data_IF_844591989861
#
_entry.id   IF_844591989861
#
_cell.length_a   1.000
_cell.length_b   1.000
_cell.length_c   1.000
_cell.angle_alpha   90.00
_cell.angle_beta   90.00
_cell.angle_gamma   90.00
#
_symmetry.space_group_name_H-M   'P 1'
#
loop_
_entity.id
_entity.type
_entity.pdbx_description
1 polymer ?
#
# COMPACT_ATOMS: atom_id res chain seq x y z
N UNK A 1 -20.36 -1.88 14.10
CA UNK A 1 -21.18 -1.30 12.78
C UNK A 1 -19.87 -2.42 12.00
N UNK A 2 -20.29 -3.13 11.21
CA UNK A 2 -19.81 -3.59 10.04
C UNK A 2 -19.14 -3.02 8.97
N UNK A 3 -18.00 -3.33 8.46
CA UNK A 3 -17.23 -1.95 7.63
C UNK A 3 -17.68 -2.47 6.29
N UNK A 4 -18.34 -1.42 6.02
CA UNK A 4 -18.51 -1.17 4.23
C UNK A 4 -18.66 -1.77 3.21
N UNK A 5 -17.54 -1.98 2.86
CA UNK A 5 -17.00 -2.48 1.67
C UNK A 5 -16.46 -3.94 2.09
N UNK A 6 -16.81 -4.79 3.14
CA UNK A 6 -16.66 -5.82 3.18
C UNK A 6 -17.72 -6.29 2.95
N UNK A 7 -18.80 -5.94 3.23
CA UNK A 7 -20.54 -7.17 2.26
C UNK A 7 -20.61 -7.01 0.97
N UNK A 8 -20.10 -5.89 0.55
CA UNK A 8 -19.96 -5.33 -1.22
C UNK A 8 -19.34 -6.74 -1.94
N UNK A 9 -18.41 -7.16 -1.23
CA UNK A 9 -17.42 -8.44 -2.04
C UNK A 9 -17.94 -9.54 -1.27
N UNK A 10 -18.69 -9.72 -0.74
CA UNK A 10 -18.97 -11.15 -0.43
C UNK A 10 -20.60 -11.55 -1.69
N UNK A 11 -19.99 -12.17 -2.63
CA UNK A 11 -20.89 -12.94 -3.53
C UNK A 11 -21.11 -13.70 -3.01
N UNK A 12 -22.74 -14.50 -2.43
CA UNK A 12 -22.91 -15.94 -2.29
C UNK A 12 -21.92 -16.74 -2.72
N UNK A 13 -21.47 -17.73 -2.18
CA UNK A 13 -20.17 -18.50 -2.50
C UNK A 13 -20.67 -19.81 -3.33
N UNK A 14 -21.61 -20.15 -3.89
CA UNK A 14 -22.61 -19.71 -5.00
C UNK A 14 -22.97 -18.88 -5.77
N UNK A 15 -22.56 -19.05 -7.08
CA UNK A 15 -22.91 -18.30 -8.17
C UNK A 15 -24.68 -18.32 -7.95
N UNK A 16 -25.65 -17.51 -8.15
CA UNK A 16 -27.00 -17.19 -7.86
C UNK A 16 -27.13 -18.09 -9.05
N UNK A 17 -26.38 -17.56 -10.60
CA UNK A 17 -27.59 -18.32 -11.70
C UNK A 17 -26.83 -19.50 -11.98
N UNK A 18 -27.99 -20.31 -11.81
CA UNK A 18 -27.18 -22.02 -11.79
C UNK A 18 -27.06 -22.14 -12.87
N UNK A 19 -25.25 -21.94 -13.04
CA UNK A 19 -24.44 -22.95 -14.35
C UNK A 19 -24.46 -24.41 -13.69
N UNK A 20 -24.47 -25.20 -15.06
CA UNK A 20 -23.81 -26.03 -14.57
C UNK A 20 -22.64 -25.83 -14.33
N UNK A 21 -21.93 -26.81 -13.08
CA UNK A 21 -20.54 -26.61 -12.30
C UNK A 21 -19.88 -26.31 -14.13
N UNK A 22 -19.22 -25.32 -13.80
CA UNK A 22 -18.20 -24.96 -15.16
C UNK A 22 -16.82 -24.95 -14.39
N UNK A 23 -16.15 -25.67 -13.16
CA UNK A 23 -15.71 -25.62 -12.66
C UNK A 23 -15.68 -27.04 -12.75
N UNK A 24 -15.08 -28.41 -12.52
CA UNK A 24 -15.03 -29.81 -12.26
C UNK A 24 -14.62 -29.48 -10.77
N UNK A 25 -15.31 -30.47 -9.73
CA UNK A 25 -14.76 -30.80 -8.66
C UNK A 25 -13.10 -31.00 -8.52
N UNK A 26 -12.52 -30.48 -7.69
CA UNK A 26 -11.58 -30.51 -7.77
C UNK A 26 -11.17 -31.44 -6.50
N UNK A 27 -9.86 -32.18 -6.44
CA UNK A 27 -9.48 -32.92 -4.74
C UNK A 27 -10.10 -32.42 -3.56
N UNK A 28 -9.81 -31.42 -3.36
CA UNK A 28 -9.75 -30.81 -1.70
C UNK A 28 -11.30 -30.64 -1.61
N UNK A 29 -12.20 -29.94 -2.46
CA UNK A 29 -13.83 -30.06 -2.68
C UNK A 29 -13.83 -31.30 -1.95
N UNK A 30 -13.64 -32.25 -2.02
CA UNK A 30 -14.03 -33.68 -1.51
C UNK A 30 -13.60 -34.52 -0.35
N UNK A 31 -11.76 -33.67 0.03
CA UNK A 31 -11.26 -33.82 1.23
C UNK A 31 -10.39 -32.80 1.45
N UNK A 32 -11.04 -31.86 1.67
CA UNK A 32 -10.87 -30.77 2.80
C UNK A 32 -9.61 -30.81 3.91
N UNK A 33 -8.95 -31.98 3.87
CA UNK A 33 -8.05 -31.98 4.63
C UNK A 33 -6.73 -32.89 3.92
N UNK A 34 -6.98 -33.05 2.80
CA UNK A 34 -5.74 -33.17 1.62
C UNK A 34 -5.02 -32.75 1.87
N UNK A 35 -3.38 -32.94 1.85
CA UNK A 35 -2.20 -32.16 1.72
C UNK A 35 -2.45 -31.26 0.59
N UNK A 36 -1.71 -30.27 0.45
CA UNK A 36 -2.04 -29.30 -0.39
C UNK A 36 -1.15 -29.36 -1.23
N UNK A 37 -0.30 -29.87 -2.75
CA UNK A 37 1.18 -29.74 -2.76
C UNK A 37 1.15 -28.87 -3.83
N UNK A 38 0.18 -27.78 -3.87
CA UNK A 38 0.16 -27.15 -5.21
C UNK A 38 1.12 -25.98 -4.70
N UNK A 39 2.01 -25.87 -3.39
CA UNK A 39 3.12 -24.79 -2.87
C UNK A 39 4.11 -25.33 -2.95
N UNK A 40 4.41 -26.34 -3.87
CA UNK A 40 5.36 -27.20 -4.41
C UNK A 40 5.67 -26.70 -6.01
N UNK A 41 4.66 -26.37 -7.02
CA UNK A 41 4.22 -25.98 -7.71
C UNK A 41 4.64 -24.55 -7.94
N UNK A 42 6.48 -24.55 -8.56
CA UNK A 42 6.30 -23.32 -8.85
C UNK A 42 5.94 -22.82 -10.06
N UNK A 43 5.90 -21.34 -10.05
CA UNK A 43 5.30 -21.08 -11.56
C UNK A 43 5.49 -21.37 -12.62
N UNK A 44 5.16 -21.58 -13.66
CA UNK A 44 5.61 -22.74 -14.94
C UNK A 44 6.24 -21.60 -15.42
N UNK A 45 7.17 -21.81 -16.08
CA UNK A 45 7.85 -21.10 -17.31
C UNK A 45 7.01 -20.71 -18.16
N UNK A 46 6.32 -22.21 -18.57
CA UNK A 46 4.92 -21.68 -19.68
C UNK A 46 3.84 -20.24 -19.42
N UNK A 47 3.83 -20.22 -18.70
CA UNK A 47 2.81 -19.12 -18.27
C UNK A 47 3.79 -17.54 -17.97
N UNK A 48 4.89 -17.67 -18.77
CA UNK A 48 5.96 -16.42 -18.00
C UNK A 48 6.09 -16.12 -19.66
N UNK A 49 5.50 -14.89 -20.25
CA UNK A 49 5.04 -14.97 -21.92
C UNK A 49 6.36 -14.03 -21.84
N UNK A 50 8.12 -14.20 -21.11
CA UNK A 50 8.75 -13.27 -21.78
C UNK A 50 9.84 -14.28 -22.33
N UNK A 51 9.72 -15.55 -22.13
CA UNK A 51 10.24 -16.72 -22.73
C UNK A 51 11.56 -17.00 -21.75
N UNK A 52 12.19 -18.11 -21.73
CA UNK A 52 13.53 -18.23 -21.02
C UNK A 52 14.81 -17.82 -21.16
N UNK A 53 15.02 -16.88 -22.04
CA UNK A 53 16.03 -16.25 -22.47
C UNK A 53 16.07 -14.97 -22.30
N UNK A 54 14.90 -14.04 -21.53
CA UNK A 54 14.80 -13.09 -21.01
C UNK A 54 15.81 -12.28 -19.30
N UNK A 55 16.01 -11.58 -19.57
CA UNK A 55 17.11 -11.04 -18.81
C UNK A 55 16.61 -9.47 -18.11
N UNK A 56 15.90 -9.47 -17.28
CA UNK A 56 15.15 -8.25 -16.72
C UNK A 56 16.05 -7.45 -15.93
N UNK A 57 17.59 -7.67 -15.95
CA UNK A 57 18.48 -6.70 -14.96
C UNK A 57 19.16 -5.89 -16.25
N UNK A 58 19.31 -6.89 -17.21
CA UNK A 58 19.16 -6.47 -18.58
C UNK A 58 19.08 -5.28 -19.08
N UNK A 59 17.67 -5.89 -19.23
CA UNK A 59 16.97 -5.02 -20.25
C UNK A 59 16.64 -3.61 -18.97
N UNK A 60 16.29 -3.90 -17.60
CA UNK A 60 16.50 -2.55 -16.83
C UNK A 60 17.80 -1.67 -16.28
N UNK A 61 18.69 -2.60 -17.02
CA UNK A 61 20.43 -1.47 -17.29
C UNK A 61 20.31 -0.63 -18.44
N UNK A 62 19.13 -1.16 -19.30
CA UNK A 62 19.18 -0.19 -21.22
C UNK A 62 17.98 0.78 -20.73
N UNK A 63 17.28 1.05 -20.00
CA UNK A 63 16.38 1.74 -19.71
C UNK A 63 16.79 3.77 -18.67
N UNK A 64 16.04 3.96 -19.86
CA UNK A 64 16.34 5.02 -19.02
C UNK A 64 15.69 5.82 -18.31
N UNK A 65 16.41 5.96 -17.04
CA UNK A 65 15.14 5.80 -16.25
C UNK A 65 14.78 7.26 -15.67
N UNK A 66 15.64 8.19 -16.33
CA UNK A 66 15.33 10.00 -15.91
C UNK A 66 13.80 10.12 -16.91
N UNK A 67 14.04 9.29 -18.11
CA UNK A 67 12.85 9.65 -19.33
C UNK A 67 11.68 9.35 -18.48
N UNK A 68 11.83 7.82 -17.62
CA UNK A 68 10.48 7.57 -16.93
C UNK A 68 10.47 7.96 -15.88
N UNK A 69 11.20 8.87 -15.07
CA UNK A 69 10.60 9.48 -14.24
C UNK A 69 10.09 11.11 -14.73
N UNK A 70 10.89 11.71 -15.74
CA UNK A 70 10.26 12.63 -15.98
C UNK A 70 8.81 12.88 -16.52
N UNK A 71 8.57 11.23 -17.04
CA UNK A 71 6.84 11.00 -17.76
C UNK A 71 6.33 11.21 -16.65
N UNK A 72 6.48 9.89 -15.40
CA UNK A 72 6.03 10.21 -14.31
C UNK A 72 5.45 11.50 -13.83
N UNK A 73 6.14 12.68 -13.32
CA UNK A 73 6.20 13.55 -12.76
C UNK A 73 4.99 14.27 -14.18
N UNK A 74 4.86 13.93 -15.11
CA UNK A 74 4.30 14.43 -16.20
C UNK A 74 3.22 14.11 -15.92
N UNK A 75 2.62 12.81 -15.56
CA UNK A 75 1.86 12.01 -15.68
C UNK A 75 0.95 12.49 -14.24
N UNK A 76 1.74 12.72 -13.38
CA UNK A 76 0.77 13.49 -11.94
C UNK A 76 0.01 14.53 -12.12
N UNK A 77 0.22 15.64 -12.81
CA UNK A 77 -0.65 16.93 -13.05
C UNK A 77 -1.74 16.46 -14.48
N UNK A 78 -1.26 15.72 -15.14
CA UNK A 78 -2.33 15.12 -16.40
C UNK A 78 -3.63 14.34 -15.78
N UNK A 79 -3.84 15.53 -15.45
CA UNK A 79 -5.76 14.92 -14.96
C UNK A 79 -6.22 14.31 -16.06
N UNK A 80 -7.16 13.38 -15.65
CA UNK A 80 -7.74 12.00 -16.43
C UNK A 80 -9.27 12.71 -16.19
N UNK A 81 -10.26 12.94 -17.29
CA UNK A 81 -11.78 13.01 -16.80
C UNK A 81 -12.44 11.88 -16.10
N UNK A 82 -11.89 10.23 -16.33
CA UNK A 82 -12.85 9.31 -15.87
C UNK A 82 -11.77 9.25 -14.34
N UNK A 83 -11.21 9.99 -14.02
CA UNK A 83 -10.94 9.78 -12.44
C UNK A 83 -9.79 10.89 -12.23
N UNK A 84 -10.60 11.90 -12.23
CA UNK A 84 -9.68 13.42 -11.66
C UNK A 84 -8.59 13.08 -10.57
N UNK A 85 -7.72 14.39 -10.62
CA UNK A 85 -6.76 13.91 -10.21
C UNK A 85 -7.18 15.19 -8.83
N UNK A 86 -7.26 14.68 -7.38
CA UNK A 86 -7.08 15.43 -6.09
C UNK A 86 -6.20 16.74 -6.38
N UNK A 87 -6.48 17.58 -6.04
CA UNK A 87 -5.93 19.39 -6.05
C UNK A 87 -4.97 19.38 -7.42
N UNK A 88 -5.51 18.67 -8.54
CA UNK A 88 -5.16 18.75 -9.66
C UNK A 88 -3.77 17.88 -9.61
N UNK A 89 -3.35 16.72 -8.77
CA UNK A 89 -1.67 16.00 -8.49
C UNK A 89 -2.29 14.66 -8.16
N UNK A 90 -2.33 13.29 -8.64
CA UNK A 90 -1.97 12.04 -8.36
C UNK A 90 -1.05 11.66 -7.67
N UNK A 91 -0.04 12.37 -7.15
CA UNK A 91 0.82 12.00 -6.46
C UNK A 91 0.79 11.18 -4.91
N UNK A 92 -0.35 11.81 -4.29
CA UNK A 92 -0.76 11.56 -3.36
C UNK A 92 -1.24 9.92 -3.27
N UNK A 93 -1.98 9.90 -4.10
CA UNK A 93 -2.57 8.26 -4.59
C UNK A 93 -1.63 7.29 -4.72
N UNK A 94 -0.98 7.93 -5.72
CA UNK A 94 0.55 7.01 -6.16
C UNK A 94 1.42 6.82 -5.18
N UNK A 95 1.46 7.61 -4.07
CA UNK A 95 2.38 7.46 -2.40
C UNK A 95 1.31 5.89 -2.15
N UNK A 96 0.55 6.48 -2.06
CA UNK A 96 -0.94 5.21 -1.35
C UNK A 96 -0.65 3.61 -2.10
N UNK A 97 -0.51 3.99 -3.82
CA UNK A 97 -0.39 2.21 -4.22
C UNK A 97 0.86 2.11 -4.09
N UNK A 98 2.08 2.83 -3.62
CA UNK A 98 3.21 2.33 -3.52
C UNK A 98 3.21 1.67 -2.33
N UNK A 99 2.56 2.49 -1.19
CA UNK A 99 2.81 2.27 0.25
C UNK A 99 2.10 0.71 0.69
N UNK A 100 0.73 0.56 -0.32
CA UNK A 100 -0.24 -0.70 0.03
C UNK A 100 0.44 -1.30 -0.99
N UNK A 101 1.40 -1.66 -1.83
CA UNK A 101 1.88 -2.70 -2.85
C UNK A 101 2.86 -3.14 -2.07
N UNK A 102 4.33 -2.38 -1.26
CA UNK A 102 5.00 -2.83 -0.27
C UNK A 102 4.52 -3.37 1.37
N UNK A 103 3.72 -2.79 1.64
CA UNK A 103 2.71 -2.99 2.86
C UNK A 103 2.49 -4.13 2.88
N UNK A 104 2.06 -5.51 1.86
CA UNK A 104 1.71 -6.86 2.58
C UNK A 104 3.09 -7.60 3.14
N UNK A 105 3.90 -7.14 3.28
CA UNK A 105 4.87 -7.88 3.27
C UNK A 105 5.49 -7.96 5.03
N UNK A 106 5.15 -9.61 5.49
CA UNK A 106 5.72 -10.17 6.59
C UNK A 106 7.04 -10.99 7.15
N UNK A 107 7.62 -10.50 7.94
CA UNK A 107 8.82 -11.22 8.53
C UNK A 107 9.00 -12.83 8.70
N UNK A 108 7.22 -12.86 9.57
CA UNK A 108 6.86 -14.29 9.84
C UNK A 108 7.02 -15.36 8.90
N UNK A 109 7.29 -15.37 7.64
CA UNK A 109 7.38 -16.05 6.85
C UNK A 109 8.56 -15.48 5.22
N UNK A 110 8.43 -14.16 5.19
CA UNK A 110 9.28 -13.38 4.18
C UNK A 110 7.81 -13.13 3.11
N UNK A 111 6.88 -13.74 3.41
CA UNK A 111 5.66 -12.94 2.12
C UNK A 111 5.16 -11.82 2.21
N UNK A 112 4.42 -11.38 0.96
CA UNK A 112 4.09 -10.83 0.45
C UNK A 112 5.19 -9.40 0.05
N UNK A 113 5.05 -8.00 -0.44
CA UNK A 113 5.77 -6.53 -0.46
C UNK A 113 5.39 -6.69 -2.06
N UNK A 114 6.28 -5.64 -2.20
CA UNK A 114 6.51 -5.27 -3.71
C UNK A 114 7.21 -5.93 -4.78
N UNK A 115 8.08 -6.74 -4.27
CA UNK A 115 8.86 -7.55 -5.20
C UNK A 115 8.75 -8.26 -6.56
N UNK A 116 7.33 -8.49 -6.39
CA UNK A 116 6.78 -9.22 -7.76
C UNK A 116 5.82 -8.70 -8.14
N UNK A 117 4.81 -7.72 -7.87
CA UNK A 117 3.96 -6.67 -8.40
C UNK A 117 2.02 -7.57 -7.62
N UNK A 118 2.38 -8.35 -6.70
CA UNK A 118 1.26 -8.57 -6.77
C UNK A 118 0.08 -8.23 -6.19
N UNK A 119 0.39 -6.50 -6.20
CA UNK A 119 -1.19 -5.99 -5.93
C UNK A 119 -1.83 -5.93 -7.79
N UNK A 120 -1.74 -6.09 -8.31
CA UNK A 120 -2.01 -6.80 -10.03
C UNK A 120 -2.86 -7.86 -9.96
N UNK A 121 -2.87 -8.86 -9.17
CA UNK A 121 -3.08 -9.66 -9.28
C UNK A 121 -4.52 -10.01 -8.20
N UNK A 122 -5.18 -11.02 -8.44
CA UNK A 122 -6.04 -11.56 -6.72
C UNK A 122 -5.24 -12.37 -5.59
N UNK A 123 -5.19 -12.03 -4.25
CA UNK A 123 -6.68 -11.20 -3.97
C UNK A 123 -6.12 -10.07 -3.69
N UNK A 124 -5.29 -9.44 -3.73
CA UNK A 124 -4.49 -8.16 -3.30
C UNK A 124 -5.11 -7.12 -4.42
N UNK A 125 -4.96 -7.39 -5.58
CA UNK A 125 -5.93 -6.30 -6.76
C UNK A 125 -7.37 -5.89 -6.05
N UNK A 126 -8.32 -6.62 -5.57
CA UNK A 126 -9.72 -6.74 -4.98
C UNK A 126 -10.00 -6.78 -3.44
N UNK A 127 -8.94 -6.65 -2.56
CA UNK A 127 -8.62 -6.07 -1.07
C UNK A 127 -9.68 -5.29 -1.09
N UNK A 128 -10.54 -4.85 0.22
CA UNK A 128 -11.11 -3.74 0.47
C UNK A 128 -10.06 -2.59 0.98
N UNK A 129 -9.42 -2.08 1.48
CA UNK A 129 -7.85 -1.59 1.69
C UNK A 129 -7.69 -1.34 0.31
N UNK A 130 -7.40 -1.91 -0.82
CA UNK A 130 -6.55 -1.65 -1.88
C UNK A 130 -8.02 -1.12 -3.06
N UNK A 131 -9.16 -0.37 -2.68
CA UNK A 131 -10.11 0.31 -3.18
C UNK A 131 -9.82 1.88 -4.08
N UNK A 132 -10.03 1.81 -5.34
CA UNK A 132 -9.88 2.42 -6.35
C UNK A 132 -7.82 2.24 -6.51
N UNK A 133 -7.22 1.65 -5.68
CA UNK A 133 -6.04 1.05 -6.50
C UNK A 133 -5.59 0.55 -7.89
N UNK A 134 -6.77 -0.19 -8.50
CA UNK A 134 -7.20 -0.72 -9.94
C UNK A 134 -7.19 0.92 -11.06
N UNK A 135 -7.85 2.12 -10.09
CA UNK A 135 -7.56 3.43 -11.17
C UNK A 135 -6.18 3.31 -11.00
N UNK A 136 -5.20 3.36 -9.94
CA UNK A 136 -4.05 4.12 -9.78
C UNK A 136 -3.24 3.19 -10.98
N UNK A 137 -3.13 2.14 -10.57
CA UNK A 137 -2.34 1.29 -11.75
C UNK A 137 -2.72 2.01 -13.73
N UNK A 138 -4.03 1.81 -13.68
CA UNK A 138 -4.48 1.68 -14.82
C UNK A 138 -4.11 3.37 -15.27
N UNK A 139 -3.60 4.43 -14.28
CA UNK A 139 -3.07 5.54 -15.14
C UNK A 139 -1.85 5.16 -15.25
N UNK A 140 -1.28 4.54 -14.89
CA UNK A 140 0.47 3.93 -14.75
C UNK A 140 0.85 3.05 -16.50
N UNK A 141 -0.58 2.70 -16.57
CA UNK A 141 -0.53 1.79 -17.79
C UNK A 141 0.56 2.42 -19.19
N UNK A 142 0.16 3.97 -19.59
CA UNK A 142 0.62 4.48 -20.92
C UNK A 142 2.26 4.02 -20.54
N UNK A 143 2.57 4.67 -19.19
CA UNK A 143 4.10 4.80 -19.08
C UNK A 143 5.03 3.09 -19.09
N UNK A 144 4.00 2.17 -19.00
CA UNK A 144 4.03 0.76 -18.95
C UNK A 144 4.57 0.16 -20.36
N UNK A 145 3.15 1.07 -21.32
CA UNK A 145 3.12 0.65 -22.33
C UNK A 145 4.63 1.16 -23.24
N UNK A 146 4.52 2.37 -22.99
CA UNK A 146 5.77 3.02 -23.18
C UNK A 146 6.96 2.27 -23.46
N UNK A 147 7.36 2.18 -22.15
CA UNK A 147 8.87 1.41 -22.01
C UNK A 147 8.92 -0.26 -22.06
N UNK A 148 7.99 -0.75 -22.21
CA UNK A 148 7.51 -2.22 -22.57
C UNK A 148 8.26 -2.75 -21.21
N UNK A 149 8.88 -4.02 -22.01
CA UNK A 149 9.53 -4.65 -20.95
C UNK A 149 10.92 -4.43 -19.94
N UNK A 150 11.49 -2.83 -20.31
CA UNK A 150 12.71 -2.46 -19.71
C UNK A 150 12.21 -2.17 -18.08
N UNK A 151 10.82 -2.19 -17.98
CA UNK A 151 10.38 -2.04 -16.68
C UNK A 151 9.09 -2.33 -16.06
N UNK A 152 9.78 -3.77 -15.09
CA UNK A 152 8.56 -4.49 -15.02
C UNK A 152 7.16 -3.68 -14.17
N UNK A 153 6.04 -3.95 -13.84
CA UNK A 153 5.27 -3.14 -13.21
C UNK A 153 5.40 -2.96 -11.88
N UNK A 154 5.96 -4.45 -10.87
CA UNK A 154 6.75 -4.25 -9.88
C UNK A 154 7.95 -2.68 -9.80
N UNK A 155 8.38 -2.68 -10.35
CA UNK A 155 8.96 -1.45 -10.29
C UNK A 155 8.32 -0.30 -10.68
N UNK A 156 7.58 -0.15 -11.25
CA UNK A 156 7.05 0.99 -11.93
C UNK A 156 6.06 1.30 -10.41
N UNK A 157 5.30 0.24 -9.54
CA UNK A 157 4.50 0.98 -8.69
C UNK A 157 5.18 1.50 -7.84
N UNK A 158 6.33 1.14 -7.47
CA UNK A 158 7.56 1.88 -6.27
C UNK A 158 7.93 3.09 -6.93
N UNK A 159 8.28 3.29 -7.64
CA UNK A 159 8.97 3.76 -8.82
C UNK A 159 8.11 5.49 -8.74
N UNK A 160 7.11 5.17 -8.55
CA UNK A 160 5.15 5.89 -9.43
C UNK A 160 5.88 7.06 -7.98
N UNK A 161 5.60 5.62 -6.67
CA UNK A 161 5.40 6.52 -5.03
C UNK A 161 6.88 7.24 -4.87
N UNK A 162 7.78 7.01 -4.92
CA UNK A 162 9.49 7.60 -5.27
C UNK A 162 9.09 9.06 -5.66
N UNK A 163 8.47 8.89 -6.71
CA UNK A 163 8.62 10.04 -7.84
C UNK A 163 7.35 11.09 -7.53
N UNK A 164 6.28 10.99 -6.61
CA UNK A 164 5.04 11.17 -6.25
C UNK A 164 5.49 12.05 -5.04
N UNK A 165 6.53 11.21 -3.95
CA UNK A 165 7.56 12.10 -2.65
C UNK A 165 7.94 13.42 -3.50
N UNK A 166 9.15 12.87 -4.48
CA UNK A 166 10.20 14.05 -5.26
C UNK A 166 9.31 15.08 -5.71
N UNK A 167 8.47 15.20 -6.98
CA UNK A 167 7.31 15.74 -7.19
C UNK A 167 7.10 16.85 -6.01
N UNK A 168 6.32 15.79 -4.83
CA UNK A 168 5.75 17.16 -3.96
C UNK A 168 6.63 17.50 -2.92
N UNK A 169 8.10 17.49 -3.17
CA UNK A 169 8.80 18.40 -2.21
C UNK A 169 9.87 17.76 -1.11
N UNK A 170 9.77 16.21 -1.23
CA UNK A 170 9.91 15.29 -0.72
C UNK A 170 11.80 14.79 -1.33
N UNK A 171 12.26 14.56 -0.59
CA UNK A 171 14.12 14.20 -1.02
C UNK A 171 13.71 12.38 -0.64
N UNK A 172 13.70 11.61 -1.30
CA UNK A 172 13.70 9.98 -0.75
C UNK A 172 15.33 9.84 -0.74
N UNK A 173 15.43 8.76 -0.10
CA UNK A 173 16.35 8.19 0.40
C UNK A 173 17.84 7.46 -0.65
N UNK A 174 16.37 7.20 -1.68
CA UNK A 174 17.30 6.53 -3.25
C UNK A 174 15.98 5.61 -3.81
N UNK A 175 16.52 5.01 -4.84
CA UNK A 175 15.31 4.11 -5.18
C UNK A 175 16.60 3.26 -6.32
N UNK A 176 16.11 1.91 -6.15
CA UNK A 176 16.69 0.54 -6.36
C UNK A 176 15.66 -0.32 -7.73
N UNK A 177 15.92 -0.41 -8.59
CA UNK A 177 15.09 -1.42 -9.62
C UNK A 177 15.77 -2.98 -9.46
N UNK A 178 14.88 -3.67 -10.04
CA UNK A 178 15.34 -5.34 -10.23
C UNK A 178 14.34 -5.73 -9.50
N UNK A 179 12.87 -5.66 -9.61
CA UNK A 179 12.23 -6.61 -9.15
C UNK A 179 11.22 -7.44 -10.31
N UNK A 180 11.22 -8.31 -11.14
CA UNK A 180 10.81 -9.00 -11.77
C UNK A 180 9.37 -8.95 -11.60
N UNK A 181 8.55 -9.35 -12.66
CA UNK A 181 7.10 -9.28 -12.52
C UNK A 181 7.12 -10.68 -12.63
N UNK A 182 6.07 -11.29 -11.71
CA UNK A 182 5.08 -12.39 -11.74
C UNK A 182 3.61 -12.34 -12.65
N UNK A 183 3.85 -13.74 -13.27
CA UNK A 183 2.70 -13.60 -14.41
C UNK A 183 1.79 -14.24 -13.66
N UNK A 184 1.33 -14.84 -12.83
CA UNK A 184 -0.24 -15.89 -11.78
C UNK A 184 -0.04 -15.38 -10.71
N UNK A 185 -1.00 -14.89 -9.77
CA UNK A 185 -1.17 -14.81 -8.20
C UNK A 185 -0.61 -15.45 -7.54
N UNK A 186 -0.34 -15.09 -6.87
CA UNK A 186 0.42 -16.52 -5.48
C UNK A 186 -0.52 -16.74 -4.50
N UNK A 187 -1.27 -17.66 -4.98
CA UNK A 187 -2.02 -18.88 -4.27
C UNK A 187 -1.65 -19.72 -3.24
N UNK A 188 -0.11 -19.39 -3.08
CA UNK A 188 0.16 -19.91 -1.67
C UNK A 188 0.45 -19.14 -0.16
N UNK A 189 0.05 -17.95 -0.55
CA UNK A 189 0.33 -17.33 0.74
C UNK A 189 -1.17 -17.55 1.76
N UNK A 190 -0.57 -17.77 3.06
CA UNK A 190 -2.22 -17.63 4.04
C UNK A 190 -1.94 -15.98 4.69
N UNK A 191 -3.33 -15.45 4.07
CA UNK A 191 -3.42 -13.92 3.92
C UNK A 191 -4.53 -14.39 5.83
N UNK A 192 -5.14 -15.55 6.17
CA UNK A 192 -6.00 -15.55 7.71
C UNK A 192 -6.88 -16.81 7.17
N UNK A 193 -7.37 -16.96 8.45
CA UNK A 193 -8.25 -17.71 8.38
C UNK A 193 -9.95 -17.59 7.57
N UNK A 194 -10.21 -16.48 8.06
CA UNK A 194 -11.49 -15.56 7.55
C UNK A 194 -11.70 -15.77 6.17
N UNK A 195 -13.39 -15.98 6.08
CA UNK A 195 -13.63 -16.29 4.75
C UNK A 195 -14.90 -15.40 4.19
N UNK A 196 -14.38 -14.18 4.83
CA UNK A 196 -15.26 -12.81 4.95
C UNK A 196 -14.75 -11.80 4.84
N UNK A 197 -14.36 -10.80 3.81
CA UNK A 197 -13.69 -8.92 3.56
C UNK A 197 -13.80 -8.79 5.33
N UNK A 198 -13.00 -8.22 6.05
CA UNK A 198 -12.76 -7.40 7.13
C UNK A 198 -12.96 -8.03 8.48
N UNK A 199 -13.44 -9.22 8.27
CA UNK A 199 -13.40 -10.04 9.64
C UNK A 199 -12.31 -10.19 10.30
N UNK A 200 -12.27 -10.41 11.63
CA UNK A 200 -11.14 -10.75 12.32
C UNK A 200 -10.91 -12.22 13.16
N UNK A 201 -11.14 -12.80 12.34
CA UNK A 201 -11.35 -14.63 13.23
C UNK A 201 -9.15 -14.73 13.28
N UNK A 202 -8.83 -14.07 14.23
CA UNK A 202 -7.47 -14.17 13.56
C UNK A 202 -6.67 -14.08 15.30
N UNK A 203 -7.26 -13.72 16.02
CA UNK A 203 -6.86 -13.56 17.30
C UNK A 203 -7.27 -14.53 18.53
N UNK A 204 -6.53 -14.61 19.37
CA UNK A 204 -6.46 -15.64 20.22
C UNK A 204 -6.46 -14.55 21.73
N UNK A 205 -6.66 -15.28 22.80
CA UNK A 205 -5.86 -14.74 24.61
C UNK A 205 -6.88 -13.61 24.31
N UNK A 206 -6.28 -12.42 25.08
CA UNK A 206 -6.75 -10.90 24.88
C UNK A 206 -6.77 -10.17 23.38
N UNK A 207 -5.69 -10.18 22.76
CA UNK A 207 -5.63 -9.32 21.55
C UNK A 207 -4.25 -9.91 20.70
N UNK A 208 -3.92 -11.56 20.88
CA UNK A 208 -2.58 -12.39 20.46
C UNK A 208 -3.38 -12.41 19.05
N UNK A 209 -2.49 -11.49 18.19
CA UNK A 209 -2.69 -11.52 16.55
C UNK A 209 -2.17 -12.99 16.23
N UNK A 210 -2.75 -14.23 15.44
CA UNK A 210 -2.31 -15.17 14.90
C UNK A 210 -1.03 -14.99 13.68
N UNK A 211 -0.16 -15.98 14.10
CA UNK A 211 1.13 -16.05 13.27
C UNK A 211 1.23 -16.86 12.04
N UNK A 212 1.19 -16.07 10.94
CA UNK A 212 2.64 -15.12 10.42
C UNK A 212 1.55 -13.80 10.23
N UNK A 213 0.87 -13.46 10.50
CA UNK A 213 -0.19 -12.76 10.44
C UNK A 213 0.42 -11.43 10.35
N UNK A 214 -0.07 -10.14 9.97
CA UNK A 214 0.25 -8.86 10.55
C UNK A 214 -0.41 -7.52 9.85
N UNK A 215 -1.81 -7.74 9.62
CA UNK A 215 -2.77 -7.56 8.96
C UNK A 215 -3.84 -7.90 10.66
N UNK A 216 -4.63 -6.55 10.72
CA UNK A 216 -5.85 -6.83 12.21
C UNK A 216 -7.19 -7.31 11.58
N UNK A 217 -7.64 -7.69 10.69
CA UNK A 217 -8.62 -7.95 9.68
C UNK A 217 -8.34 -8.12 8.17
N UNK A 218 -8.55 -9.35 7.60
CA UNK A 218 -8.83 -10.02 6.20
C UNK A 218 -9.30 -9.13 4.84
N UNK A 219 -8.08 -8.77 4.63
CA UNK A 219 -7.86 -7.58 2.96
C UNK A 219 -7.59 -6.12 3.93
N UNK A 220 -7.15 -5.80 4.89
CA UNK A 220 -6.50 -4.92 5.22
C UNK A 220 -5.09 -5.26 4.95
N UNK A 221 -4.33 -3.54 4.50
CA UNK A 221 -2.79 -3.58 4.99
C UNK A 221 -2.18 -3.83 6.47
N UNK A 222 -2.46 -2.94 7.21
CA UNK A 222 -2.21 -3.37 8.63
C UNK A 222 -3.22 -3.36 9.67
N UNK A 223 -4.24 -2.11 9.99
CA UNK A 223 -4.66 -2.08 11.09
C UNK A 223 -6.55 -1.14 10.35
N UNK A 224 -7.47 -0.81 11.25
CA UNK A 224 -8.54 -0.26 11.11
C UNK A 224 -8.07 0.79 11.30
N UNK A 225 -8.50 2.09 10.24
CA UNK A 225 -8.25 3.21 10.42
C UNK A 225 -9.23 3.89 11.37
N UNK A 226 -10.50 3.11 11.43
CA UNK A 226 -11.66 3.77 12.67
C UNK A 226 -10.86 3.13 13.95
N UNK A 227 -10.05 2.46 14.25
CA UNK A 227 -10.04 1.75 15.49
C UNK A 227 -10.47 0.43 15.25
N UNK A 228 -9.83 -0.65 16.44
CA UNK A 228 -9.97 -2.15 16.48
C UNK A 228 -11.45 -2.00 16.59
N UNK A 229 -11.53 -3.17 15.32
CA UNK A 229 -13.19 -3.71 15.25
C UNK A 229 -14.40 -2.34 14.72
N UNK A 230 -13.37 -1.39 14.60
CA UNK A 230 -14.96 0.10 14.14
C UNK A 230 -14.77 0.93 15.62
N UNK A 231 -14.28 0.25 16.40
CA UNK A 231 -14.29 1.02 17.90
C UNK A 231 -13.25 2.30 17.87
N UNK A 232 -13.54 3.30 18.00
CA UNK A 232 -12.67 4.60 17.59
C UNK A 232 -12.10 4.86 19.32
N UNK A 233 -10.99 4.06 19.53
CA UNK A 233 -10.43 4.18 20.61
C UNK A 233 -8.52 4.45 19.89
N UNK A 234 -8.09 5.51 20.24
CA UNK A 234 -6.86 5.86 19.83
C UNK A 234 -5.75 4.90 20.80
N UNK A 235 -6.03 4.47 21.68
CA UNK A 235 -4.70 3.79 22.56
C UNK A 235 -4.99 2.29 22.14
N UNK A 236 -6.22 2.16 22.29
CA UNK A 236 -6.28 0.53 21.70
C UNK A 236 -5.87 0.67 20.05
N UNK A 237 -6.02 1.98 19.56
CA UNK A 237 -5.14 1.45 17.34
C UNK A 237 -3.91 1.44 17.68
N UNK A 238 -3.34 2.09 19.09
CA UNK A 238 -1.77 2.43 18.92
C UNK A 238 -1.15 0.79 19.38
N UNK A 239 -1.95 0.09 20.05
CA UNK A 239 -1.48 -0.90 20.42
C UNK A 239 -1.53 -2.28 18.73
N UNK A 240 -2.64 -1.68 17.78
CA UNK A 240 -2.41 -2.71 16.54
C UNK A 240 -1.64 -2.15 15.97
N UNK A 241 -1.31 -1.02 15.88
CA UNK A 241 -0.57 -0.36 14.89
C UNK A 241 1.18 -0.80 15.35
N UNK A 242 1.71 -0.80 16.20
CA UNK A 242 2.83 -1.41 17.35
C UNK A 242 3.05 -2.45 16.74
N UNK A 243 2.03 -3.63 16.84
CA UNK A 243 1.94 -5.02 16.53
C UNK A 243 2.25 -5.85 15.19
N UNK A 244 1.14 -4.73 14.37
CA UNK A 244 1.25 -5.00 12.75
C UNK A 244 2.67 -4.61 12.23
N UNK A 245 3.08 -3.62 12.24
CA UNK A 245 4.15 -2.61 12.18
C UNK A 245 5.61 -3.47 12.28
N UNK A 246 5.37 -3.76 13.44
CA UNK A 246 6.73 -4.81 13.77
C UNK A 246 6.74 -6.08 13.13
N UNK A 247 5.51 -6.69 13.07
CA UNK A 247 5.47 -7.91 12.15
C UNK A 247 5.84 -7.45 10.57
N UNK A 248 5.66 -5.93 10.23
CA UNK A 248 6.38 -6.12 8.84
C UNK A 248 7.27 -5.38 9.37
N UNK A 249 8.63 -5.70 10.35
CA UNK A 249 10.15 -4.78 9.68
C UNK A 249 9.92 -3.51 10.48
N UNK A 250 8.97 -2.80 10.89
CA UNK A 250 9.27 -1.63 11.71
C UNK A 250 9.45 -1.05 12.54
N UNK A 251 10.02 -0.63 13.56
CA UNK A 251 9.97 -0.06 14.89
C UNK A 251 9.09 1.06 14.98
N UNK A 252 8.93 1.50 16.48
CA UNK A 252 7.94 2.27 16.29
C UNK A 252 8.66 3.98 15.88
N UNK A 253 9.98 4.39 15.84
CA UNK A 253 10.08 5.86 15.19
C UNK A 253 10.20 5.22 13.67
N UNK A 254 10.43 4.62 13.27
CA UNK A 254 9.93 4.46 11.78
C UNK A 254 8.42 3.54 11.13
N UNK A 255 7.52 3.45 12.19
CA UNK A 255 6.47 3.53 12.39
C UNK A 255 5.57 5.37 12.01
N UNK A 256 6.37 5.57 13.24
CA UNK A 256 5.44 7.27 12.96
C UNK A 256 5.91 8.23 12.35
N UNK A 257 6.90 7.91 11.23
CA UNK A 257 7.95 8.26 10.30
C UNK A 257 7.06 8.28 8.87
N UNK A 258 6.62 6.99 8.82
CA UNK A 258 5.66 6.36 7.97
C UNK A 258 4.36 6.45 7.51
N UNK A 259 3.52 6.64 8.99
CA UNK A 259 2.17 7.33 8.73
C UNK A 259 2.14 9.12 9.19
N UNK A 260 2.87 9.63 8.95
CA UNK A 260 2.80 11.00 9.65
C UNK A 260 3.52 11.77 7.98
N UNK A 261 4.37 10.78 8.02
CA UNK A 261 5.63 10.91 6.51
C UNK A 261 4.20 10.91 5.03
N UNK A 262 3.48 9.95 5.10
CA UNK A 262 2.29 9.14 4.22
C UNK A 262 1.29 10.06 4.30
N UNK A 263 0.85 10.93 5.31
CA UNK A 263 -0.49 11.08 5.62
C UNK A 263 -0.29 12.84 5.77
N UNK A 264 1.10 13.51 5.41
CA UNK A 264 1.38 14.66 5.09
C UNK A 264 0.88 15.17 4.20
N UNK A 265 0.33 14.07 3.09
CA UNK A 265 -0.27 14.05 1.42
C UNK A 265 -1.23 13.73 1.51
N UNK A 266 -2.27 14.15 0.47
CA UNK A 266 -3.26 13.78 -0.05
C UNK A 266 -4.67 13.96 0.98
N UNK A 267 -5.73 13.30 0.62
CA UNK A 267 -7.14 13.24 1.48
C UNK A 267 -7.62 11.37 1.55
N UNK A 268 -8.69 11.04 2.17
CA UNK A 268 -9.58 10.23 2.20
C UNK A 268 -10.68 10.37 1.49
N UNK A 269 -11.11 9.49 1.00
CA UNK A 269 -12.74 9.43 0.24
C UNK A 269 -13.83 8.90 0.57
N UNK A 270 -14.86 9.26 1.18
CA UNK A 270 -15.50 9.13 1.78
C UNK A 270 -17.05 10.02 1.65
N UNK A 271 -17.78 10.61 0.24
CA UNK A 271 -18.71 11.39 0.28
C UNK A 271 -19.61 10.96 0.44
N UNK A 272 -20.20 9.56 0.59
CA UNK A 272 -21.63 8.84 0.54
C UNK A 272 -21.25 7.59 1.06
N UNK A 273 -22.63 6.85 1.28
CA UNK A 273 -22.48 5.62 2.19
C UNK A 273 -21.98 4.48 0.75
N UNK A 274 -20.87 3.68 0.97
CA UNK A 274 -20.42 3.05 -0.26
C UNK A 274 -21.33 2.10 -0.35
N UNK A 275 -22.55 1.67 0.91
CA UNK A 275 -23.28 0.02 0.77
C UNK A 275 -24.49 0.62 -0.35
N UNK A 276 -24.61 1.72 -0.63
CA UNK A 276 -25.65 2.13 -1.69
C UNK A 276 -25.30 2.05 -2.75
N UNK A 277 -23.44 3.12 -2.92
CA UNK A 277 -23.12 3.62 -4.30
C UNK A 277 -22.14 2.93 -4.75
N UNK A 278 -21.42 1.98 -4.32
CA UNK A 278 -20.43 1.36 -4.69
C UNK A 278 -20.62 0.15 -4.84
N UNK A 279 -20.05 -0.69 -6.27
CA UNK A 279 -20.23 -1.57 -6.75
C UNK A 279 -19.37 -2.56 -6.81
N UNK A 280 -19.17 -3.91 -6.89
CA UNK A 280 -18.33 -4.94 -6.80
C UNK A 280 -16.66 -4.93 -6.71
N UNK A 281 -15.76 -4.84 -6.28
CA UNK A 281 -14.71 -5.29 -6.43
C UNK A 281 -14.21 -5.83 -7.81
N UNK A 282 -13.07 -5.63 -8.47
CA UNK A 282 -12.33 -5.87 -9.56
C UNK A 282 -12.69 -7.37 -9.82
N UNK A 283 -12.60 -8.31 -8.87
CA UNK A 283 -12.79 -9.91 -9.01
C UNK A 283 -14.29 -9.61 -9.67
N UNK A 284 -15.20 -8.99 -8.50
CA UNK A 284 -16.64 -9.34 -8.69
C UNK A 284 -17.34 -8.11 -10.00
N UNK A 285 -16.94 -7.50 -10.49
CA UNK A 285 -16.93 -6.50 -11.46
C UNK A 285 -17.73 -7.03 -13.13
N UNK A 286 -18.13 -6.69 -13.45
CA UNK A 286 -18.77 -6.86 -14.84
C UNK A 286 -17.38 -6.63 -15.92
N UNK A 287 -17.65 -7.57 -16.93
CA UNK A 287 -16.60 -7.69 -17.68
C UNK A 287 -16.08 -6.18 -18.38
N UNK A 288 -17.02 -5.40 -18.59
CA UNK A 288 -17.42 -4.11 -19.07
C UNK A 288 -16.61 -3.03 -18.66
N UNK A 289 -16.25 -3.67 -17.11
CA UNK A 289 -15.17 -2.56 -16.28
C UNK A 289 -13.47 -3.14 -16.80
N UNK A 290 -13.61 -4.15 -17.43
CA UNK A 290 -12.05 -4.32 -17.81
C UNK A 290 -10.64 -4.15 -16.62
N UNK A 291 -11.65 -5.41 -15.87
CA UNK A 291 -10.69 -5.34 -14.50
C UNK A 291 -10.88 -4.00 -13.90
N UNK A 292 -11.22 -2.79 -13.95
CA UNK A 292 -12.08 -1.99 -12.99
C UNK A 292 -12.87 -2.19 -12.28
N UNK A 293 -12.82 -1.93 -10.79
CA UNK A 293 -13.86 -2.40 -9.49
C UNK A 293 -14.47 -0.93 -8.81
N UNK A 294 -15.36 -1.31 -7.77
CA UNK A 294 -16.00 -0.41 -7.26
C UNK A 294 -16.48 1.13 -7.83
N UNK A 295 -17.16 0.11 -9.00
CA UNK A 295 -17.65 1.52 -9.65
C UNK A 295 -18.96 2.05 -8.65
N UNK A 296 -18.59 3.94 -9.32
CA UNK A 296 -19.25 4.50 -8.15
C UNK A 296 -20.99 5.16 -8.55
N UNK A 297 -21.84 5.00 -8.10
CA UNK A 297 -22.77 5.54 -9.06
C UNK A 297 -23.47 6.91 -8.18
N UNK A 298 -22.70 7.24 -7.00
CA UNK A 298 -22.89 8.53 -6.56
C UNK A 298 -22.04 9.81 -7.69
N UNK A 299 -23.27 10.94 -7.55
CA UNK A 299 -22.77 11.57 -8.59
C UNK A 299 -22.48 11.15 -9.89
N UNK A 300 -21.10 11.31 -10.37
CA UNK A 300 -20.40 10.85 -11.43
C UNK A 300 -19.36 10.22 -10.99
N UNK A 301 -19.21 9.62 -9.82
CA UNK A 301 -18.82 8.37 -9.04
C UNK A 301 -17.08 8.74 -9.10
N UNK A 302 -16.75 10.03 -9.52
CA UNK A 302 -15.36 10.20 -9.38
C UNK A 302 -15.48 11.91 -8.32
N UNK A 303 -13.82 12.04 -8.69
CA UNK A 303 -14.00 13.47 -7.90
C UNK A 303 -14.34 13.73 -6.58
N UNK A 304 -15.18 15.11 -6.82
CA UNK A 304 -16.27 15.56 -5.01
C UNK A 304 -16.96 14.39 -4.63
N UNK A 305 -17.36 13.00 -5.81
CA UNK A 305 -18.11 12.34 -5.39
C UNK A 305 -16.74 10.77 -5.21
N UNK A 306 -16.06 10.95 -5.22
CA UNK A 306 -15.58 9.99 -4.79
C UNK A 306 -15.67 9.04 -2.93
N UNK A 307 -15.55 7.42 -3.31
CA UNK A 307 -16.03 6.87 -2.07
C UNK A 307 -14.80 5.80 -2.43
N UNK A 308 -13.98 6.03 -1.37
CA UNK A 308 -12.96 4.26 -0.99
C UNK A 308 -12.84 3.73 0.03
N UNK A 309 -12.68 4.29 1.11
CA UNK A 309 -12.31 4.24 2.42
C UNK A 309 -13.79 4.19 3.57
N UNK A 310 -14.53 5.30 2.97
CA UNK A 310 -15.88 5.54 3.60
C UNK A 310 -15.12 7.02 5.04
N UNK A 311 -14.31 7.13 5.02
CA UNK A 311 -13.56 8.54 5.57
C UNK A 311 -12.90 9.53 4.70
N UNK A 312 -13.53 10.19 5.00
CA UNK A 312 -13.78 12.06 3.81
C UNK A 312 -12.56 13.07 4.41
N UNK A 313 -11.71 13.71 3.99
CA UNK A 313 -10.95 14.66 4.64
C UNK A 313 -9.67 14.72 4.43
N UNK A 314 -8.56 15.94 4.58
CA UNK A 314 -7.74 15.95 4.23
C UNK A 314 -7.03 16.00 5.57
N UNK A 315 -5.93 15.71 5.72
CA UNK A 315 -4.68 16.11 7.05
C UNK A 315 -4.13 17.43 7.05
N UNK A 316 -3.85 18.24 5.86
CA UNK A 316 -3.07 19.45 5.92
C UNK A 316 -3.58 20.27 5.02
N UNK A 317 -3.13 21.12 5.06
CA UNK A 317 -3.68 22.44 4.45
C UNK A 317 -3.12 22.75 2.90
N UNK A 318 -2.03 21.99 2.95
CA UNK A 318 -0.70 21.79 1.46
C UNK A 318 -0.79 20.15 1.16
N UNK A 319 -1.92 19.72 0.36
CA UNK A 319 -2.05 17.68 0.84
C UNK A 319 -1.32 17.41 -0.67
N UNK A 320 -0.79 17.91 -1.29
CA UNK A 320 0.44 18.30 -2.73
C UNK A 320 2.02 18.28 -2.45
N UNK A 321 1.98 18.62 -1.02
CA UNK A 321 3.64 19.70 -0.67
C UNK A 321 3.67 18.80 0.68
N UNK A 322 5.30 18.13 0.37
CA UNK A 322 6.00 18.17 1.77
C UNK A 322 5.58 19.27 2.93
N UNK A 323 5.40 18.97 4.40
CA UNK A 323 5.26 19.80 5.20
C UNK A 323 4.89 19.03 6.67
N UNK A 324 5.31 20.30 7.61
CA UNK A 324 5.21 19.28 9.10
C UNK A 324 3.89 19.81 9.44
N UNK A 325 3.18 20.05 8.83
CA UNK A 325 1.53 20.67 9.11
C UNK A 325 0.87 19.36 9.31
N UNK A 326 1.14 18.42 8.94
CA UNK A 326 0.35 17.27 9.69
C UNK A 326 0.30 17.04 11.31
N UNK A 327 1.49 17.33 11.71
CA UNK A 327 1.82 17.57 13.20
C UNK A 327 1.46 18.86 13.75
N UNK A 328 1.68 19.83 13.12
CA UNK A 328 1.22 21.24 13.26
C UNK A 328 -0.53 21.07 13.70
N UNK A 329 -0.72 20.21 12.72
CA UNK A 329 -2.68 20.15 13.10
C UNK A 329 -2.93 18.75 14.38
N UNK A 330 -2.42 17.81 14.48
CA UNK A 330 -2.25 17.05 15.37
C UNK A 330 -1.93 17.62 16.81
N UNK A 331 -1.55 18.27 17.08
CA UNK A 331 -0.91 19.00 18.08
C UNK A 331 -1.49 20.27 18.77
N UNK A 332 -1.56 20.96 17.49
CA UNK A 332 -2.18 22.15 17.91
C UNK A 332 -3.87 22.38 18.32
N UNK A 333 -4.67 21.37 17.97
CA UNK A 333 -6.12 21.30 18.10
C UNK A 333 -6.33 19.92 18.85
N UNK A 334 -7.45 20.35 19.06
CA UNK A 334 -8.11 19.34 20.22
C UNK A 334 -9.28 18.53 18.77
N UNK A 335 -9.87 17.60 19.27
CA UNK A 335 -10.25 17.23 18.57
C UNK A 335 -11.26 16.12 19.21
N UNK A 336 -12.46 16.44 18.26
CA UNK A 336 -14.19 15.85 18.57
C UNK A 336 -14.38 14.88 17.53
N UNK A 337 -14.50 13.18 18.38
CA UNK A 337 -15.06 12.47 17.53
C UNK A 337 -16.31 12.66 16.43
N UNK A 338 -16.28 12.49 15.22
CA UNK A 338 -16.89 12.74 14.26
C UNK A 338 -17.67 11.83 13.42
N UNK A 339 -18.94 11.69 12.42
CA UNK A 339 -18.90 11.21 11.33
C UNK A 339 -18.76 11.71 10.40
N UNK A 340 -17.78 10.70 9.49
CA UNK A 340 -17.89 11.16 7.61
C UNK A 340 -19.14 10.91 6.75
N UNK A 341 -19.29 11.57 5.97
CA UNK A 341 -20.65 11.89 5.06
C UNK A 341 -20.89 10.38 5.07
N UNK A 342 -20.19 9.38 4.62
CA UNK A 342 -20.41 7.54 4.17
C UNK A 342 -20.77 7.27 5.74
N UNK A 343 -20.45 7.89 7.14
CA UNK A 343 -21.06 7.65 8.39
C UNK A 343 -19.68 6.26 9.50
N UNK A 344 -18.74 6.72 8.39
CA UNK A 344 -17.48 6.10 8.88
C UNK A 344 -16.57 6.99 10.48
N UNK A 345 -16.17 6.63 11.24
CA UNK A 345 -15.54 7.13 12.84
C UNK A 345 -14.06 8.47 12.16
N UNK A 346 -14.59 9.42 12.67
CA UNK A 346 -13.27 10.43 12.21
C UNK A 346 -13.38 11.29 13.25
N UNK A 347 -11.94 12.30 13.25
CA UNK A 347 -11.65 13.16 13.99
C UNK A 347 -11.49 14.92 13.50
N UNK A 348 -12.31 15.27 13.90
CA UNK A 348 -12.51 16.86 13.38
C UNK A 348 -11.78 18.13 14.68
N UNK A 349 -10.98 19.18 14.13
CA UNK A 349 -10.94 20.35 15.67
C UNK A 349 -12.17 20.68 16.21
N UNK A 350 -12.03 20.69 17.70
CA UNK A 350 -13.33 20.90 18.36
C UNK A 350 -13.31 22.40 18.22
N UNK A 351 -14.27 23.18 18.26
CA UNK A 351 -15.41 24.32 18.62
C UNK A 351 -14.81 25.03 17.15
N UNK A 352 -15.17 24.23 16.11
CA UNK A 352 -15.19 24.74 14.67
C UNK A 352 -13.46 25.36 14.27
N UNK A 353 -12.67 24.71 15.18
CA UNK A 353 -11.24 25.42 14.92
C UNK A 353 -10.75 24.82 13.18
N UNK A 354 -9.94 25.59 12.97
CA UNK A 354 -9.33 26.01 11.04
C UNK A 354 -10.49 24.94 10.17
N UNK A 355 -11.48 25.52 10.31
CA UNK A 355 -13.35 25.15 9.46
C UNK A 355 -12.42 25.26 7.95
N UNK A 356 -12.08 26.72 8.10
CA UNK A 356 -12.00 26.98 6.21
C UNK A 356 -10.40 26.98 5.94
N UNK A 357 -9.63 25.84 7.18
CA UNK A 357 -8.13 26.33 6.19
C UNK A 357 -7.43 25.16 5.54
N UNK A 358 -8.37 24.28 5.52
CA UNK A 358 -7.88 23.17 3.38
C UNK A 358 -8.64 23.54 2.48
N UNK A 359 -7.86 23.55 1.19
CA UNK A 359 -8.89 23.53 -0.06
C UNK A 359 -9.45 22.42 -0.39
N UNK A 360 -10.67 22.82 -0.97
CA UNK A 360 -11.48 21.54 -1.78
C UNK A 360 -10.58 20.85 -2.65
N UNK A 361 -10.74 19.51 -2.81
CA UNK A 361 -9.76 18.68 -4.08
C UNK A 361 -10.62 19.34 -5.41
N UNK A 362 -11.49 19.90 -5.71
CA UNK A 362 -12.20 20.00 -6.82
C UNK A 362 -12.57 21.49 -7.43
N UNK A 363 -13.02 21.86 -6.12
CA UNK A 363 -13.78 23.10 -5.90
C UNK A 363 -13.12 24.22 -5.31
N UNK A 364 -12.16 25.05 -5.92
CA UNK A 364 -11.57 26.18 -5.25
C UNK A 364 -12.16 27.07 -4.48
N UNK A 365 -13.85 27.35 -4.89
CA UNK A 365 -14.19 28.16 -3.63
C UNK A 365 -14.89 27.37 -2.52
N UNK A 366 -14.74 26.09 -2.62
CA UNK A 366 -15.04 25.95 -1.00
C UNK A 366 -13.62 25.15 -0.19
N UNK A 367 -14.14 25.33 1.11
CA UNK A 367 -12.45 25.04 2.32
C UNK A 367 -13.44 23.94 3.01
N UNK A 368 -12.52 23.79 3.46
CA UNK A 368 -12.72 22.49 5.08
C UNK A 368 -11.82 21.65 6.79
N UNK A 369 -12.27 21.88 7.10
CA UNK A 369 -11.38 21.56 8.18
C UNK A 369 -10.62 20.48 7.87
N UNK A 370 -9.36 20.31 8.33
CA UNK A 370 -8.53 19.36 8.60
C UNK A 370 -9.20 17.96 9.18
N UNK A 371 -8.84 17.00 9.09
CA UNK A 371 -9.53 15.64 9.33
C UNK A 371 -8.30 15.03 10.00
N UNK A 372 -8.52 13.78 11.31
CA UNK A 372 -7.78 13.09 11.33
C UNK A 372 -8.26 11.84 11.61
N UNK A 373 -7.43 10.48 11.67
CA UNK A 373 -8.47 9.33 11.48
C UNK A 373 -7.91 8.28 13.23
N UNK A 374 -8.70 7.95 14.10
CA UNK A 374 -8.43 7.11 15.26
C UNK A 374 -6.83 7.10 15.05
N UNK A 375 -6.43 5.99 13.92
CA UNK A 375 -5.08 5.77 14.05
C UNK A 375 -3.82 6.89 13.97
N UNK A 376 -4.44 8.15 13.43
CA UNK A 376 -3.97 9.69 13.50
C UNK A 376 -3.22 9.95 14.91
N UNK A 377 -4.85 9.80 15.61
CA UNK A 377 -4.57 10.12 17.23
C UNK A 377 -3.98 9.53 18.11
N UNK A 378 -3.88 7.89 17.59
CA UNK A 378 -2.49 6.97 18.20
C UNK A 378 -1.33 7.16 18.47
N UNK A 379 -1.06 8.32 17.32
CA UNK A 379 0.18 9.23 17.38
C UNK A 379 0.79 10.29 18.60
N UNK A 380 -0.41 10.31 19.29
CA UNK A 380 -0.67 12.34 19.89
C UNK A 380 -0.53 11.22 21.22
N UNK A 381 -1.48 10.33 21.56
CA UNK A 381 -2.08 10.14 22.88
C UNK A 381 -1.45 8.77 23.71
N UNK A 382 -0.53 8.10 22.69
CA UNK A 382 0.05 6.48 22.79
C UNK A 382 1.05 6.99 23.54
N UNK A 383 2.09 6.44 25.00
CA UNK A 383 3.23 6.80 25.63
C UNK A 383 4.17 6.34 25.16
N UNK A 384 4.49 5.57 24.19
CA UNK A 384 5.68 5.74 23.17
C UNK A 384 5.59 6.34 21.81
N UNK A 385 4.63 6.68 21.28
CA UNK A 385 4.56 7.12 19.75
C UNK A 385 3.91 9.22 20.14
N UNK A 386 3.86 9.40 21.25
CA UNK A 386 3.16 10.69 21.51
C UNK A 386 4.43 11.57 21.54
N UNK A 387 5.51 10.65 22.48
CA UNK A 387 7.29 11.42 22.34
C UNK A 387 7.53 11.51 21.57
N UNK A 388 7.83 10.43 20.54
CA UNK A 388 8.47 10.46 19.36
C UNK A 388 7.89 11.29 18.20
N UNK A 389 6.34 11.47 18.02
CA UNK A 389 5.62 12.69 17.09
C UNK A 389 6.24 14.04 17.73
N UNK A 390 5.98 13.92 19.20
CA UNK A 390 6.51 15.42 19.15
C UNK A 390 7.84 15.90 19.46
N UNK A 391 8.90 14.63 19.47
CA UNK A 391 10.09 15.24 19.13
C UNK A 391 10.01 15.45 17.14
N UNK A 392 9.69 14.55 16.34
CA UNK A 392 9.42 14.85 14.62
C UNK A 392 8.62 16.13 14.50
N UNK A 393 7.36 16.72 15.38
CA UNK A 393 7.29 18.12 15.30
C UNK A 393 8.07 19.04 15.76
N UNK A 394 9.30 18.99 16.74
CA UNK A 394 9.70 20.21 17.14
C UNK A 394 10.99 20.09 16.49
N UNK A 395 11.15 19.04 15.48
CA UNK A 395 12.40 18.90 14.98
C UNK A 395 12.71 18.02 13.24
N UNK A 396 12.17 18.91 12.39
CA UNK A 396 11.02 18.37 11.08
C UNK A 396 12.01 17.97 10.08
N UNK A 397 13.35 18.40 10.75
CA UNK A 397 14.74 17.72 9.99
C UNK A 397 14.86 15.98 10.10
N UNK A 398 14.82 15.80 11.63
CA UNK A 398 14.71 14.50 11.84
C UNK A 398 14.14 13.86 11.19
N UNK A 399 12.23 14.51 11.34
CA UNK A 399 11.17 13.24 11.02
C UNK A 399 11.66 12.71 9.42
N UNK A 400 12.15 13.94 8.46
CA UNK A 400 12.60 13.46 7.16
C UNK A 400 13.49 12.91 6.88
N UNK A 401 14.55 12.78 7.46
CA UNK A 401 15.41 11.66 7.66
C UNK A 401 15.00 9.97 7.71
N UNK A 402 13.99 9.96 9.29
CA UNK A 402 13.90 9.18 9.60
C UNK A 402 12.44 8.65 8.35
N UNK A 403 11.62 9.43 7.45
CA UNK A 403 10.92 9.07 6.74
C UNK A 403 11.40 8.63 5.68
N UNK A 404 12.70 9.41 5.30
CA UNK A 404 13.46 8.64 4.01
C UNK A 404 14.08 7.30 4.01
N UNK A 405 14.59 7.27 5.24
CA UNK A 405 14.73 5.78 5.49
C UNK A 405 14.10 4.85 5.82
N UNK A 406 13.23 5.25 6.59
CA UNK A 406 12.07 4.32 6.36
C UNK A 406 10.75 3.75 5.16
N UNK A 407 10.38 4.63 4.64
CA UNK A 407 10.08 4.77 3.16
C UNK A 407 10.96 3.78 2.18
N UNK A 408 12.19 4.02 2.34
CA UNK A 408 13.45 3.53 1.49
C UNK A 408 13.30 1.89 1.99
N UNK A 409 13.40 1.51 3.20
CA UNK A 409 13.18 0.19 3.78
C UNK A 409 11.86 -0.23 3.51
N UNK A 410 11.04 0.33 3.79
CA UNK A 410 9.40 -0.36 3.24
C UNK A 410 9.37 -0.80 2.03
N UNK A 411 10.13 -0.17 0.74
CA UNK A 411 9.88 0.16 -0.65
C UNK A 411 10.63 -1.22 -1.19
N UNK A 412 11.98 -1.75 -0.25
CA UNK A 412 13.18 -2.30 -0.72
C UNK A 412 13.48 -3.51 0.11
N UNK A 413 12.69 -4.08 1.12
CA UNK A 413 12.75 -5.09 2.34
C UNK A 413 12.87 -6.57 1.70
N UNK A 414 11.94 -6.34 0.63
CA UNK A 414 11.72 -7.82 -0.13
C UNK A 414 12.38 -8.03 -1.35
N UNK A 415 13.67 -7.01 -1.28
CA UNK A 415 14.36 -7.46 -2.97
C UNK A 415 15.60 -8.13 -1.84
N UNK A 416 15.98 -8.71 -0.96
CA UNK A 416 17.06 -9.50 -0.51
C UNK A 416 18.58 -8.70 -0.81
N UNK A 417 19.79 -9.49 -0.94
CA UNK A 417 20.71 -8.38 -1.11
C UNK A 417 21.19 -7.60 -1.92
N UNK A 418 21.63 -6.50 -1.65
CA UNK A 418 22.36 -5.10 -2.25
C UNK A 418 22.41 -5.53 -4.06
N UNK A 419 23.32 -6.61 -4.13
CA UNK A 419 23.62 -7.04 -5.65
C UNK A 419 22.50 -7.26 -6.44
N UNK A 420 21.31 -7.20 -6.02
CA UNK A 420 20.18 -7.46 -6.81
C UNK A 420 20.14 -5.66 -7.17
N UNK A 421 19.97 -4.93 -6.83
CA UNK A 421 19.16 -3.98 -7.03
C UNK A 421 20.21 -3.20 -8.18
N UNK A 422 19.58 -2.22 -8.96
CA UNK A 422 19.58 -1.87 -10.50
C UNK A 422 19.26 -0.20 -10.41
N UNK A 423 19.64 0.44 -11.43
CA UNK A 423 19.96 1.41 -11.50
C UNK A 423 20.83 2.69 -11.12
N UNK A 424 20.74 3.61 -11.32
CA UNK A 424 21.78 4.35 -10.90
C UNK A 424 21.88 5.50 -9.93
N UNK A 425 20.16 5.27 -8.98
CA UNK A 425 19.79 5.89 -7.73
C UNK A 425 19.67 4.64 -6.23
N UNK A 426 20.49 3.45 -6.40
CA UNK A 426 20.84 2.99 -5.45
C UNK A 426 21.77 3.52 -4.44
N UNK A 427 21.62 3.80 -3.33
CA UNK A 427 22.18 3.90 -2.05
C UNK A 427 23.55 3.31 -1.69
N UNK A 428 24.30 4.54 -2.03
CA UNK A 428 26.04 3.31 -2.05
C UNK A 428 26.17 2.91 -0.75
N UNK A 429 25.47 3.16 0.71
CA UNK A 429 26.31 2.24 1.59
C UNK A 429 24.55 1.29 2.08
N UNK A 430 25.38 0.34 2.19
CA UNK A 430 24.40 -0.96 2.20
C UNK A 430 23.28 -0.59 3.56
N UNK A 431 22.28 -0.97 3.92
CA UNK A 431 21.41 -0.76 5.06
C UNK A 431 21.90 -2.47 6.12
N UNK A 432 21.50 -2.02 7.31
CA UNK A 432 21.34 -3.07 7.91
C UNK A 432 20.55 -4.34 7.66
N UNK A 433 19.00 -3.93 7.00
CA UNK A 433 17.94 -4.78 6.82
C UNK A 433 18.16 -5.49 5.64
N UNK A 434 19.64 -5.01 4.97
CA UNK A 434 19.41 -5.96 3.55
C UNK A 434 20.39 -7.01 3.83
N UNK A 435 20.98 -7.19 4.92
CA UNK A 435 21.83 -8.28 5.22
C UNK A 435 23.57 -7.98 4.54
N UNK A 436 24.19 -7.18 4.93
CA UNK A 436 25.38 -6.77 3.86
C UNK A 436 26.25 -7.71 3.84
N UNK A 437 26.92 -8.10 2.74
CA UNK A 437 28.06 -9.32 2.83
C UNK A 437 29.36 -8.09 2.52
N UNK A 438 30.47 -8.49 3.19
CA UNK A 438 31.18 -8.25 2.77
C UNK A 438 31.65 -8.12 1.32
N UNK A 439 32.48 -6.87 0.93
CA UNK A 439 33.04 -7.49 -0.73
C UNK A 439 34.17 -8.46 -0.86
N UNK A 440 34.72 -9.10 -1.79
CA UNK A 440 35.57 -10.08 -2.14
C UNK A 440 36.79 -8.80 -2.17
N UNK A 441 37.95 -9.28 -0.91
CA UNK A 441 38.67 -8.49 -1.12
C UNK A 441 40.61 -9.19 -1.18
N UNK A 442 40.15 -10.46 -1.95
CA UNK A 442 41.12 -11.43 -1.98
C UNK A 442 41.01 -12.36 -3.43
N UNK A 443 41.56 -13.02 -3.89
CA UNK A 443 41.44 -13.80 -4.85
C UNK A 443 40.54 -14.91 -4.86
N UNK A 444 39.60 -15.37 -6.03
CA UNK A 444 39.03 -16.12 -5.78
C UNK A 444 39.57 -18.06 -6.09
N UNK A 445 39.24 -18.52 -5.67
CA UNK A 445 39.79 -19.99 -5.94
C UNK A 445 39.51 -20.65 -7.22
N UNK A 446 40.86 -20.65 -7.80
CA UNK A 446 40.56 -21.97 -9.29
C UNK A 446 40.52 -22.95 -8.92
N UNK A 447 40.47 -23.10 -10.11
CA UNK A 447 39.85 -25.31 -10.52
C UNK A 447 41.26 -26.07 -10.04
N UNK A 448 42.27 -26.01 -9.50
CA UNK A 448 43.44 -26.82 -9.05
C UNK A 448 42.68 -26.49 -7.27
N UNK A 449 42.99 -24.84 -6.71
CA UNK A 449 42.48 -24.77 -5.50
C UNK A 449 41.30 -25.78 -4.85
N UNK A 450 40.00 -25.48 -5.88
CA UNK A 450 38.92 -26.13 -5.38
C UNK A 450 39.19 -27.41 -5.06
N UNK A 451 39.95 -28.10 -6.11
CA UNK A 451 40.22 -29.89 -6.46
C UNK A 451 41.03 -29.94 -5.26
N UNK A 452 41.95 -29.61 -4.62
CA UNK A 452 42.72 -29.81 -3.41
C UNK A 452 42.39 -29.33 -2.13
N UNK A 453 41.31 -28.17 -2.01
CA UNK A 453 40.36 -28.27 -0.65
C UNK A 453 39.44 -29.48 -0.44
N UNK A 454 39.03 -30.13 -1.48
CA UNK A 454 38.01 -31.20 -1.57
C UNK A 454 38.74 -32.63 -1.04
N UNK A 455 39.98 -32.69 -1.49
CA UNK A 455 40.74 -34.04 -0.85
C UNK A 455 40.92 -33.50 0.89
#
# INVERSE_FOLDING_TARGET
MENTLAELSQADRGCPVKHVPLRPRVNVDWFPALLDLSVLHRPSALANPMGPDFDYAREFNSLDLKAVKADLHALMTASQDWWPADYGHYGPLLVRMAWHAAGTYRIGDGRGGAGSGMQRFEPVNSWPDNANLDKARRLLWPIKAKYGRKISWADLLVLAGNCALESMGFKTFGFGGGRADAWEPDDVTYWGPEDEWLADKRYTGERDLERPLAAVQMGLIYVNPEGPNGNPDPIAAAHDIRETFARMAMNDEETVALIAGGHTFGKTHGAADPKQYVGFAPAGAGIEEQNLGWRNTFGNGHGDATITSGLEGAWTQAPTRWSNLYFDNLFNYEWDLTKSPAGAYQWKPKNGAAADSVPDAHDSAKRHAPTMLTTDLSLKVDPIYGPISKRFHENPQEFADAFAKAWYKLTHRDMGPIARYLGPEVPAEPQIWQDPLPAVDHALVGHQDVAELKR
#
